data_IF_074049473256
#
_entry.id   IF_074049473256
#
_cell.length_a   1.000
_cell.length_b   1.000
_cell.length_c   1.000
_cell.angle_alpha   90.00
_cell.angle_beta   90.00
_cell.angle_gamma   90.00
#
_symmetry.space_group_name_H-M   'P 1'
#
loop_
_entity.id
_entity.type
_entity.pdbx_description
1 polymer ?
#
# COMPACT_ATOMS: atom_id res chain seq x y z
N UNK A 1 3.08 2.22 16.88
CA UNK A 1 3.00 3.42 15.36
C UNK A 1 2.80 2.43 15.10
N UNK A 2 2.57 3.17 13.68
CA UNK A 2 2.24 2.54 12.10
C UNK A 2 3.52 2.59 11.53
N UNK A 3 4.24 1.46 11.15
CA UNK A 3 5.33 0.82 10.45
C UNK A 3 4.81 0.24 8.96
N UNK A 4 6.00 0.59 8.20
CA UNK A 4 6.58 0.38 6.88
C UNK A 4 7.40 -0.60 7.31
N UNK A 5 7.74 -2.09 6.72
CA UNK A 5 8.95 -2.67 6.46
C UNK A 5 10.12 -2.28 6.31
N UNK A 6 11.30 -2.33 6.69
CA UNK A 6 12.28 -1.60 6.61
C UNK A 6 12.73 -1.96 4.73
N UNK A 7 13.86 -1.37 4.05
CA UNK A 7 13.85 -1.17 2.31
C UNK A 7 13.04 -0.77 1.45
N UNK A 8 12.32 0.47 2.43
CA UNK A 8 11.66 0.79 1.15
C UNK A 8 12.31 2.31 0.95
N UNK A 9 12.26 2.94 -0.76
CA UNK A 9 12.52 4.35 -0.22
C UNK A 9 10.82 5.11 -0.06
N UNK A 10 11.35 6.13 0.82
CA UNK A 10 10.97 7.53 1.12
C UNK A 10 10.99 8.20 0.51
N UNK A 11 9.30 8.73 -0.40
CA UNK A 11 9.26 9.92 -0.95
C UNK A 11 8.14 11.29 -0.56
N UNK A 12 8.09 12.27 -0.95
CA UNK A 12 7.07 12.75 -0.78
C UNK A 12 6.35 13.37 -2.30
N UNK A 13 4.67 12.99 -2.25
CA UNK A 13 4.72 13.79 -3.55
C UNK A 13 4.57 14.84 -3.89
N UNK A 14 5.14 14.79 -5.11
CA UNK A 14 5.84 16.45 -5.84
C UNK A 14 7.15 16.36 -5.44
N UNK A 15 7.46 15.51 -5.03
CA UNK A 15 9.37 15.07 -4.39
C UNK A 15 9.87 13.79 -4.72
N UNK A 16 10.17 13.55 -6.03
CA UNK A 16 10.73 12.01 -6.11
C UNK A 16 9.52 11.11 -6.50
N UNK A 17 8.27 11.29 -6.28
CA UNK A 17 6.96 10.64 -6.73
C UNK A 17 5.87 11.43 -7.31
N UNK A 18 5.63 11.82 -8.67
CA UNK A 18 5.31 13.10 -8.98
C UNK A 18 3.63 12.75 -9.76
N UNK A 19 3.37 11.45 -9.82
CA UNK A 19 2.54 10.53 -10.66
C UNK A 19 1.15 10.49 -9.77
N UNK A 20 0.77 10.92 -8.10
CA UNK A 20 0.12 10.47 -7.04
C UNK A 20 -1.07 11.32 -7.86
N UNK A 21 -2.34 10.56 -7.57
CA UNK A 21 -4.06 11.23 -7.70
C UNK A 21 -4.52 11.95 -6.16
N UNK A 22 -5.67 11.88 -6.62
CA UNK A 22 -6.54 12.68 -4.89
C UNK A 22 -6.66 13.69 -4.48
N UNK A 23 -4.84 14.25 -4.94
CA UNK A 23 -4.69 15.83 -4.48
C UNK A 23 -4.08 15.97 -2.89
N UNK A 24 -3.43 14.30 -2.96
CA UNK A 24 -2.34 14.35 -1.97
C UNK A 24 -0.85 14.60 -2.24
N UNK A 25 -0.96 15.39 -1.32
CA UNK A 25 1.01 16.00 -1.40
C UNK A 25 1.73 15.34 -0.01
N UNK A 26 1.44 14.29 0.56
CA UNK A 26 1.93 13.72 1.38
C UNK A 26 2.69 12.74 1.22
N UNK A 27 3.34 11.73 2.58
CA UNK A 27 4.56 10.56 2.27
C UNK A 27 3.71 9.65 1.66
N UNK A 28 4.90 8.73 0.62
CA UNK A 28 4.90 7.32 -0.36
C UNK A 28 6.37 6.96 0.01
N UNK A 29 5.81 5.23 -0.01
CA UNK A 29 7.08 4.49 0.56
C UNK A 29 7.41 3.10 -0.76
N UNK A 30 7.91 3.57 -1.37
CA UNK A 30 8.28 2.90 -2.32
C UNK A 30 9.21 2.00 -2.65
N UNK A 31 8.82 0.60 -3.57
CA UNK A 31 10.10 -0.03 -3.17
C UNK A 31 10.79 0.32 -4.24
N UNK A 32 12.21 -0.21 -3.87
CA UNK A 32 13.34 0.78 -4.50
C UNK A 32 13.50 0.68 -6.05
N UNK A 33 13.79 0.86 -6.74
CA UNK A 33 13.68 0.76 -8.12
C UNK A 33 15.05 -0.34 -8.58
N UNK A 34 14.63 -1.07 -9.83
CA UNK A 34 15.67 -2.26 -9.73
C UNK A 34 15.56 -3.28 -9.23
N UNK A 35 14.73 -3.33 -7.99
CA UNK A 35 14.94 -4.59 -7.31
C UNK A 35 14.00 -5.75 -8.19
N UNK A 36 14.83 -7.00 -8.47
CA UNK A 36 13.97 -7.58 -9.16
C UNK A 36 13.65 -9.27 -8.64
N UNK A 37 12.73 -9.19 -7.83
CA UNK A 37 12.19 -10.78 -7.38
C UNK A 37 11.38 -10.50 -7.86
N UNK A 38 10.29 -11.40 -8.52
CA UNK A 38 8.98 -12.02 -8.84
C UNK A 38 7.88 -11.06 -7.64
N UNK A 39 7.34 -10.35 -7.72
CA UNK A 39 6.35 -9.85 -6.52
C UNK A 39 6.96 -9.08 -5.78
N UNK A 40 6.61 -7.55 -6.30
CA UNK A 40 7.07 -6.69 -5.12
C UNK A 40 5.91 -6.77 -4.08
N UNK A 41 6.40 -6.99 -2.70
CA UNK A 41 5.85 -6.55 -1.72
C UNK A 41 5.84 -5.52 -0.53
N UNK A 42 5.26 -5.04 -0.19
CA UNK A 42 5.30 -4.18 0.92
C UNK A 42 3.84 -4.49 2.38
N UNK A 43 4.76 -4.83 3.35
CA UNK A 43 4.24 -4.81 4.35
C UNK A 43 4.29 -3.77 5.82
N UNK A 44 3.16 -3.55 5.89
CA UNK A 44 2.58 -2.40 6.95
C UNK A 44 2.26 -3.26 8.45
N UNK A 45 2.98 -2.83 8.99
CA UNK A 45 2.42 -3.50 10.70
C UNK A 45 1.81 -2.00 11.27
N UNK A 46 0.60 -2.36 12.00
CA UNK A 46 -0.65 -1.64 12.49
C UNK A 46 -0.43 -1.52 13.81
N UNK A 47 -0.56 -0.26 14.30
CA UNK A 47 -0.96 -0.36 15.91
C UNK A 47 -1.22 -0.97 16.67
N UNK A 48 -1.20 -1.85 17.63
CA UNK A 48 -2.40 -2.88 18.09
C UNK A 48 -3.91 -2.01 18.55
N UNK A 49 -4.80 -2.92 18.66
CA UNK A 49 -6.01 -2.67 18.51
C UNK A 49 -6.80 -1.70 17.36
N UNK A 50 -5.97 -1.82 16.04
CA UNK A 50 -6.83 -1.03 14.98
C UNK A 50 -7.49 -1.77 14.83
N UNK A 51 -8.76 -1.17 13.95
CA UNK A 51 -10.02 -2.00 13.52
C UNK A 51 -10.19 -1.80 12.43
N UNK A 52 -9.90 -0.43 11.63
CA UNK A 52 -9.99 -0.17 10.63
C UNK A 52 -8.74 0.66 9.64
N UNK A 53 -8.39 0.08 8.68
CA UNK A 53 -7.17 0.43 7.81
C UNK A 53 -7.24 0.57 6.63
N UNK A 54 -7.16 1.68 5.81
CA UNK A 54 -6.68 2.25 4.23
C UNK A 54 -5.43 2.42 3.98
N UNK A 55 -5.19 2.59 2.95
CA UNK A 55 -4.06 3.39 2.20
C UNK A 55 -4.75 3.49 0.66
N UNK A 56 -3.40 4.03 0.27
CA UNK A 56 -3.69 4.09 -1.22
C UNK A 56 -2.33 3.34 -1.74
N UNK A 57 -2.73 2.81 -3.58
CA UNK A 57 -0.69 2.64 -4.03
C UNK A 57 -1.28 2.77 -5.21
N UNK A 58 -0.37 2.65 -5.77
CA UNK A 58 0.17 3.13 -7.23
C UNK A 58 0.98 2.65 -7.74
N UNK A 59 1.16 1.68 -9.18
CA UNK A 59 2.34 1.52 -9.36
C UNK A 59 3.16 2.27 -10.24
N UNK A 60 4.48 1.65 -10.33
CA UNK A 60 5.91 2.75 -10.64
C UNK A 60 5.76 2.92 -12.59
N UNK A 61 5.79 1.80 -13.42
CA UNK A 61 5.13 2.00 -14.81
C UNK A 61 4.14 2.66 -14.84
N UNK A 62 4.18 4.06 -16.09
CA UNK A 62 3.08 4.51 -16.53
C UNK A 62 1.82 3.78 -17.09
N UNK A 63 1.77 2.92 -16.96
CA UNK A 63 0.93 1.54 -17.12
C UNK A 63 -0.21 0.95 -16.27
N UNK A 64 -1.12 -0.06 -16.47
CA UNK A 64 -1.89 -0.83 -15.52
C UNK A 64 -0.45 -2.29 -14.97
N UNK A 65 -1.24 -2.46 -14.14
CA UNK A 65 -0.73 -3.17 -12.76
C UNK A 65 -1.50 -3.55 -12.09
N UNK A 66 -1.76 -5.25 -11.78
CA UNK A 66 -2.38 -5.68 -10.43
C UNK A 66 -1.41 -5.62 -9.40
N UNK A 67 -2.46 -5.10 -8.19
CA UNK A 67 -2.43 -4.58 -7.41
C UNK A 67 -3.22 -5.36 -6.43
N UNK A 68 -2.94 -6.26 -5.03
CA UNK A 68 -3.16 -6.84 -4.07
C UNK A 68 -3.04 -6.64 -2.73
N UNK A 69 -3.93 -5.92 -2.07
CA UNK A 69 -4.06 -6.06 -0.21
C UNK A 69 -4.65 -7.24 0.49
N UNK A 70 -3.55 -7.65 1.52
CA UNK A 70 -4.24 -8.82 2.17
C UNK A 70 -4.04 -8.61 3.47
N UNK A 71 -4.35 -8.23 4.03
CA UNK A 71 -4.84 -8.06 5.88
C UNK A 71 -4.76 -9.26 6.79
N UNK A 72 -4.14 -9.20 7.45
CA UNK A 72 -3.82 -10.05 8.86
C UNK A 72 -4.44 -9.95 10.54
N UNK A 73 -4.44 -10.63 11.60
CA UNK A 73 -4.95 -11.53 10.75
C UNK A 73 -6.26 -12.25 10.34
N UNK A 74 -5.85 -13.62 9.71
CA UNK A 74 -7.53 -13.74 8.84
C UNK A 74 -7.30 -14.12 7.78
N UNK A 75 -6.07 -13.05 6.73
CA UNK A 75 -5.89 -13.55 5.27
C UNK A 75 -7.20 -12.70 4.33
N UNK A 76 -7.59 -11.99 4.62
CA UNK A 76 -8.71 -11.33 4.15
C UNK A 76 -7.95 -10.29 2.97
N UNK A 77 -8.63 -10.85 1.71
CA UNK A 77 -7.78 -10.33 0.60
C UNK A 77 -8.54 -9.25 -0.05
N UNK A 78 -8.12 -7.96 -0.82
CA UNK A 78 -8.97 -7.29 -1.68
C UNK A 78 -9.64 -7.61 -3.06
N UNK A 79 -8.55 -9.15 -3.47
CA UNK A 79 -8.21 -9.65 -4.57
C UNK A 79 -7.41 -8.72 -5.53
N UNK A 80 -7.02 -9.30 -6.51
CA UNK A 80 -6.30 -7.92 -7.71
C UNK A 80 -7.14 -6.97 -8.35
N UNK A 81 -6.53 -6.01 -7.67
CA UNK A 81 -6.90 -4.69 -8.59
C UNK A 81 -6.29 -4.09 -9.61
N UNK A 82 -6.76 -3.91 -10.68
CA UNK A 82 -5.79 -2.92 -11.57
C UNK A 82 -5.79 -1.44 -11.56
N UNK A 83 -4.70 -1.29 -11.34
CA UNK A 83 -3.77 0.35 -10.93
C UNK A 83 -3.58 1.04 -12.23
N UNK A 84 -3.57 2.14 -12.41
CA UNK A 84 -3.09 3.22 -13.42
C UNK A 84 -1.71 3.59 -12.58
N UNK A 85 -0.59 3.46 -13.05
CA UNK A 85 0.68 4.12 -12.37
C UNK A 85 0.84 5.62 -12.45
N UNK A 86 -0.34 6.27 -13.53
CA UNK A 86 -0.07 7.52 -14.02
C UNK A 86 -1.27 8.22 -13.41
N UNK A 87 -0.91 8.38 -11.96
CA UNK A 87 -2.38 9.22 -11.35
C UNK A 87 -3.57 8.23 -10.71
N UNK A 88 -3.41 6.90 -11.42
CA UNK A 88 -4.32 6.11 -10.32
C UNK A 88 -4.66 5.03 -9.42
N UNK A 89 -3.60 5.95 -8.86
CA UNK A 89 -3.46 5.92 -6.96
C UNK A 89 -4.80 5.54 -6.44
N UNK A 90 -4.74 3.78 -6.16
CA UNK A 90 -6.10 3.40 -5.72
C UNK A 90 -6.42 3.16 -4.29
N UNK A 91 -7.34 3.12 -3.75
CA UNK A 91 -8.19 2.90 -2.35
C UNK A 91 -7.99 1.41 -2.33
N UNK A 92 -7.10 1.03 -0.99
CA UNK A 92 -7.28 -0.67 -0.41
C UNK A 92 -7.53 -0.22 0.82
N UNK A 93 -9.33 -0.68 1.50
CA UNK A 93 -9.75 -0.74 2.97
C UNK A 93 -9.99 -2.13 3.66
N UNK A 94 -9.15 -2.16 5.26
CA UNK A 94 -9.83 -3.12 5.47
C UNK A 94 -10.78 -2.81 7.54
N UNK A 95 -11.71 -3.57 7.54
CA UNK A 95 -12.09 -3.26 9.15
C UNK A 95 -12.08 -4.74 9.44
N UNK A 96 -12.49 -4.82 10.69
CA UNK A 96 -12.72 -5.91 11.60
C UNK A 96 -14.21 -5.39 12.40
N UNK A 97 -15.01 -7.07 11.96
CA UNK A 97 -16.09 -6.76 12.43
C UNK A 97 -16.49 -7.60 13.68
N UNK A 98 -15.25 -7.76 14.36
CA UNK A 98 -15.22 -8.96 15.41
C UNK A 98 -14.61 -7.70 16.79
N UNK A 99 -15.46 -7.76 18.21
CA UNK A 99 -15.40 -7.11 18.88
C UNK A 99 -13.55 -6.81 19.77
N UNK A 100 -13.21 -8.54 19.55
CA UNK A 100 -11.77 -8.56 20.31
C UNK A 100 -9.86 -8.48 18.70
N UNK A 101 -10.93 -8.77 17.62
CA UNK A 101 -10.09 -8.88 16.68
C UNK A 101 -9.62 -7.96 15.77
N UNK A 102 -8.22 -7.69 15.65
CA UNK A 102 -7.37 -6.40 15.10
C UNK A 102 -6.77 -6.83 14.46
N UNK A 103 -6.75 -5.77 13.30
CA UNK A 103 -5.45 -6.07 12.18
C UNK A 103 -4.27 -5.49 12.75
N UNK A 104 -3.48 -6.51 12.30
CA UNK A 104 -2.35 -6.57 13.07
C UNK A 104 -0.97 -6.20 11.78
N UNK A 105 -1.37 -6.31 10.55
CA UNK A 105 -0.51 -5.97 9.41
C UNK A 105 -1.47 -6.16 8.70
N UNK A 106 -1.00 -4.95 6.86
CA UNK A 106 -1.42 -5.42 5.65
C UNK A 106 -0.32 -5.61 5.03
N UNK A 107 -0.69 -6.79 4.15
CA UNK A 107 1.04 -6.74 2.66
C UNK A 107 0.00 -6.62 1.39
N UNK A 108 0.72 -5.22 0.87
CA UNK A 108 0.55 -5.31 -0.35
C UNK A 108 1.11 -5.60 -1.57
N UNK A 109 0.97 -6.43 -2.12
CA UNK A 109 1.68 -7.00 -3.77
C UNK A 109 1.05 -6.57 -4.63
N UNK A 110 1.97 -6.50 -6.17
CA UNK A 110 2.54 -6.05 -7.09
C UNK A 110 2.66 -6.60 -8.41
N UNK A 111 2.57 -6.42 -9.20
CA UNK A 111 2.65 -6.92 -9.99
C UNK A 111 3.62 -5.91 -11.52
N UNK A 112 3.54 -4.90 -11.59
CA UNK A 112 4.56 -3.96 -11.78
C UNK A 112 6.40 -4.61 -11.43
N UNK A 113 6.61 -3.93 -12.76
CA UNK A 113 8.00 -5.37 -12.73
C UNK A 113 9.08 -3.72 -12.49
N UNK A 114 9.07 -2.38 -11.87
CA UNK A 114 9.60 -1.87 -11.31
C UNK A 114 8.93 -1.37 -9.74
N UNK A 115 7.76 -1.74 -9.77
CA UNK A 115 7.09 -2.48 -8.15
C UNK A 115 6.32 -1.03 -8.42
N UNK A 116 5.93 -0.58 -6.66
CA UNK A 116 4.79 0.40 -6.45
C UNK A 116 5.42 1.59 -5.19
N UNK A 117 4.31 2.69 -5.22
CA UNK A 117 4.57 2.96 -3.86
C UNK A 117 3.14 2.97 -3.22
N UNK A 118 3.20 2.93 -1.53
CA UNK A 118 2.24 2.75 -0.56
C UNK A 118 2.03 4.12 0.03
N UNK A 119 1.08 4.99 0.18
CA UNK A 119 0.59 5.62 0.90
C UNK A 119 -1.28 6.26 1.29
N UNK A 120 -0.94 7.94 2.16
CA UNK A 120 -2.25 8.20 2.12
C UNK A 120 -2.38 7.23 3.29
N UNK A 121 -2.36 6.93 4.18
CA UNK A 121 -3.21 5.99 5.70
C UNK A 121 -3.92 6.45 6.14
N UNK A 122 -5.43 5.87 6.49
CA UNK A 122 -5.76 5.95 7.81
C UNK A 122 -5.87 4.57 8.64
N UNK A 123 -6.03 5.38 9.89
CA UNK A 123 -6.30 4.39 10.89
C UNK A 123 -7.37 4.55 11.65
N UNK A 124 -7.99 3.60 12.42
CA UNK A 124 -8.67 3.83 13.16
C UNK A 124 -8.87 2.36 14.19
N UNK A 125 -9.31 2.97 15.53
CA UNK A 125 -8.90 1.68 16.58
C UNK A 125 -9.93 1.40 17.49
#
# INVERSE_FOLDING_TARGET
SLRVKPGLTHHTIGDGWTTWSNGYAGDVYAVPMGFKPKGHKVTIVLPPKTKAFYLYAEGQEFGDADITATAEPGKVSSGPLVVYGQGGAQYFGFYSNGGSTSIKSVTVACTDTQGMAVGEFGISG
#
